data_IF_380527724051
#
_entry.id   IF_380527724051
#
_cell.length_a   1.000
_cell.length_b   1.000
_cell.length_c   1.000
_cell.angle_alpha   90.00
_cell.angle_beta   90.00
_cell.angle_gamma   90.00
#
_symmetry.space_group_name_H-M   'P 1'
#
loop_
_entity.id
_entity.type
_entity.pdbx_description
1 polymer ?
#
# COMPACT_ATOMS: atom_id res chain seq x y z
N UNK A 1 -12.00 -4.38 -12.22
CA UNK A 1 -11.12 -2.69 -11.73
C UNK A 1 -9.39 -3.07 -12.24
N UNK A 2 -9.16 -1.98 -13.05
CA UNK A 2 -7.98 -1.70 -13.48
C UNK A 2 -7.22 -0.89 -13.43
N UNK A 3 -6.32 -0.88 -12.40
CA UNK A 3 -4.95 0.04 -12.07
C UNK A 3 -3.89 0.32 -13.01
N UNK A 4 -4.04 1.38 -13.52
CA UNK A 4 -2.68 1.68 -14.22
C UNK A 4 -1.49 2.89 -13.42
N UNK A 5 -0.16 2.15 -14.21
CA UNK A 5 0.97 2.91 -13.33
C UNK A 5 0.50 3.45 -12.06
N UNK A 6 0.06 2.34 -11.31
CA UNK A 6 0.38 2.02 -9.82
C UNK A 6 1.60 2.97 -9.17
N UNK A 7 2.56 2.91 -9.05
CA UNK A 7 4.01 3.06 -9.34
C UNK A 7 3.89 4.77 -9.01
N UNK A 8 2.93 5.48 -9.75
CA UNK A 8 3.21 6.98 -9.74
C UNK A 8 2.22 7.54 -8.88
N UNK A 9 1.40 6.57 -8.01
CA UNK A 9 0.47 7.22 -7.28
C UNK A 9 1.18 7.00 -5.76
N UNK A 10 2.66 6.75 -5.48
CA UNK A 10 3.29 6.96 -4.78
C UNK A 10 3.23 8.32 -4.33
N UNK A 11 2.99 8.17 -2.74
CA UNK A 11 2.79 9.91 -1.76
C UNK A 11 4.00 9.48 -0.96
N UNK A 12 4.89 9.83 -0.86
CA UNK A 12 5.95 9.99 0.37
C UNK A 12 5.53 10.69 1.42
N UNK A 13 6.36 10.84 2.52
CA UNK A 13 6.08 11.14 3.27
C UNK A 13 7.26 11.25 4.51
N UNK A 14 7.51 12.51 5.68
CA UNK A 14 8.99 12.91 6.29
C UNK A 14 8.80 11.56 7.04
N UNK A 15 7.88 11.83 7.92
CA UNK A 15 8.15 11.15 9.01
C UNK A 15 7.49 9.53 9.61
N UNK A 16 6.14 9.14 8.39
CA UNK A 16 5.57 7.92 8.71
C UNK A 16 5.49 7.52 7.15
N UNK A 17 5.19 5.94 6.69
CA UNK A 17 4.97 6.15 5.34
C UNK A 17 3.86 6.41 4.31
N UNK A 18 4.04 6.39 3.33
CA UNK A 18 3.50 6.75 2.50
C UNK A 18 2.00 5.74 2.20
N UNK A 19 0.67 6.18 2.32
CA UNK A 19 -0.12 5.46 1.84
C UNK A 19 -1.29 6.19 0.56
N UNK A 20 -1.55 5.53 -0.05
CA UNK A 20 -2.65 5.39 -1.39
C UNK A 20 -3.36 4.76 -1.58
N UNK A 21 -4.45 4.67 -1.40
CA UNK A 21 -5.64 4.08 -1.78
C UNK A 21 -5.60 4.07 -3.78
N UNK A 22 -5.60 2.75 -3.61
CA UNK A 22 -5.41 2.47 -6.02
C UNK A 22 -7.25 1.96 -5.88
N UNK A 23 -7.62 1.15 -5.15
CA UNK A 23 -8.97 0.41 -5.66
C UNK A 23 -9.24 -0.17 -4.73
N UNK A 24 -10.80 -0.15 -4.46
CA UNK A 24 -11.66 -0.68 -3.10
C UNK A 24 -12.81 -1.44 -3.90
N UNK A 25 -12.89 -2.41 -3.36
CA UNK A 25 -14.22 -3.53 -3.56
C UNK A 25 -14.67 -4.17 -2.29
N UNK A 26 -15.91 -5.14 -2.85
CA UNK A 26 -16.74 -5.76 -1.90
C UNK A 26 -15.59 -7.10 -1.72
N UNK A 27 -14.57 -6.85 -2.31
CA UNK A 27 -13.77 -8.47 -2.10
C UNK A 27 -12.13 -8.47 -2.36
N UNK A 28 -11.73 -7.16 -2.88
CA UNK A 28 -10.42 -6.51 -2.51
C UNK A 28 -10.23 -5.10 -2.71
N UNK A 29 -9.38 -4.51 -1.63
CA UNK A 29 -8.74 -3.56 -1.14
C UNK A 29 -7.73 -3.85 -1.51
N UNK A 30 -6.77 -2.55 -2.69
CA UNK A 30 -5.60 -2.51 -2.66
C UNK A 30 -5.00 -1.33 -2.80
N UNK A 31 -3.83 -0.94 -1.58
CA UNK A 31 -2.99 0.34 -1.23
C UNK A 31 -1.64 0.15 -1.56
N UNK A 32 -1.15 1.47 -1.69
CA UNK A 32 -0.02 1.46 -2.25
C UNK A 32 0.87 2.04 -1.18
N UNK A 33 1.80 1.09 -0.43
CA UNK A 33 2.69 1.90 0.64
C UNK A 33 3.85 2.53 -0.14
N UNK A 34 4.50 3.50 0.37
CA UNK A 34 5.12 4.51 -0.16
C UNK A 34 6.58 4.24 1.29
N UNK A 35 7.76 4.09 0.56
CA UNK A 35 8.78 4.04 2.16
C UNK A 35 9.47 4.87 1.84
N UNK A 36 10.31 6.08 2.27
CA UNK A 36 11.76 6.43 2.58
C UNK A 36 12.69 5.60 3.16
N UNK A 37 13.86 5.96 3.69
CA UNK A 37 14.90 5.41 4.11
C UNK A 37 14.56 4.76 5.52
N UNK A 38 14.86 3.81 5.76
CA UNK A 38 14.35 3.49 7.28
C UNK A 38 12.81 3.64 8.07
N UNK A 39 11.92 4.07 7.06
CA UNK A 39 10.03 3.49 7.16
C UNK A 39 10.13 2.19 6.71
N UNK A 40 8.96 2.06 8.01
CA UNK A 40 8.59 0.65 7.89
C UNK A 40 6.81 0.93 7.87
N UNK A 41 5.91 -0.42 7.78
CA UNK A 41 4.73 -0.53 8.52
C UNK A 41 4.76 -1.66 9.29
N UNK A 42 4.20 -0.80 10.87
CA UNK A 42 4.19 -1.61 11.95
C UNK A 42 3.76 -2.73 11.32
N UNK A 43 4.29 -4.15 12.32
CA UNK A 43 2.85 -4.73 12.18
C UNK A 43 1.86 -4.97 12.91
N UNK A 44 0.98 -5.31 12.62
CA UNK A 44 -0.61 -5.70 12.61
C UNK A 44 -1.16 -6.86 12.28
N UNK A 45 -2.22 -7.48 12.71
CA UNK A 45 -2.80 -8.55 11.96
C UNK A 45 -4.17 -8.19 11.57
N UNK A 46 -4.75 -8.54 10.85
CA UNK A 46 -6.28 -8.89 10.27
C UNK A 46 -6.92 -9.96 10.29
N UNK A 47 -8.11 -10.45 11.41
CA UNK A 47 -8.65 -11.56 11.54
C UNK A 47 -9.57 -12.16 10.61
N UNK A 48 -9.95 -11.27 9.23
CA UNK A 48 -10.85 -11.43 8.45
C UNK A 48 -10.24 -11.61 7.03
N UNK A 49 -9.09 -11.51 7.23
CA UNK A 49 -8.24 -10.81 5.48
C UNK A 49 -7.01 -11.39 5.15
N UNK A 50 -6.73 -11.21 4.52
CA UNK A 50 -5.48 -12.08 3.96
C UNK A 50 -4.73 -10.65 3.16
N UNK A 51 -3.39 -10.94 3.40
CA UNK A 51 -2.40 -9.67 3.10
C UNK A 51 -1.68 -10.45 2.59
N UNK A 52 -1.30 -9.92 1.53
CA UNK A 52 0.10 -10.06 0.07
C UNK A 52 0.74 -8.80 -0.28
N UNK A 53 1.91 -8.59 -0.17
CA UNK A 53 2.74 -7.53 -0.75
C UNK A 53 3.20 -7.53 -2.38
N UNK A 54 3.45 -7.00 -3.47
CA UNK A 54 3.95 -6.90 -4.24
C UNK A 54 5.17 -5.81 -4.41
N UNK A 55 6.17 -5.97 -3.98
CA UNK A 55 7.46 -4.95 -4.46
C UNK A 55 7.37 -4.35 -5.70
N UNK A 56 6.89 -3.41 -6.40
CA UNK A 56 7.05 -2.09 -7.54
C UNK A 56 8.59 -1.83 -8.02
N UNK A 57 8.85 -1.40 -6.76
CA UNK A 57 10.38 -0.23 -6.72
C UNK A 57 11.59 -0.96 -6.03
#
# INVERSE_FOLDING_TARGET
>A
MIVKDAHKKAAFRDRKMGKADLAAGAHLFCGLNAFEPGQEHEPHTHCDRDKTYLVLE
#
